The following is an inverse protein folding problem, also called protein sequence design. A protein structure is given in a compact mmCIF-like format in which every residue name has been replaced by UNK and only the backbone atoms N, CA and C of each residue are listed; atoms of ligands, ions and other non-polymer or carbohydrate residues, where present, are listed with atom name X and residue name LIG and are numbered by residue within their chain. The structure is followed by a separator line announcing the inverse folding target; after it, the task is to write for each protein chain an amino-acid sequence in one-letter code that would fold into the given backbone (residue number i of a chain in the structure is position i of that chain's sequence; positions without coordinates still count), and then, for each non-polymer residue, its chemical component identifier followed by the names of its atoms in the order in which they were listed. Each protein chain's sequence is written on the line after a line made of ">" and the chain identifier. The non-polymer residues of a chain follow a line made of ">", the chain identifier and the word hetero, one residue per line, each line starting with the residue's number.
data_IF_835011691837
#
_entry.id   IF_835011691837
#
_cell.length_a   1.000
_cell.length_b   1.000
_cell.length_c   1.000
_cell.angle_alpha   90.00
_cell.angle_beta   90.00
_cell.angle_gamma   90.00
#
_symmetry.space_group_name_H-M   'P 1'
#
loop_
_entity.id
_entity.type
_entity.pdbx_description
1 polymer ?
#
# COMPACT_ATOMS: atom_id res chain seq x y z
N UNK A 1 10.32 -3.59 -2.64
CA UNK A 1 9.27 -3.33 -1.80
C UNK A 1 8.20 -3.92 -1.40
N UNK A 2 7.06 -4.81 -2.64
CA UNK A 2 5.90 -5.38 -2.39
C UNK A 2 7.03 -6.87 -2.07
N UNK A 3 7.81 -7.39 -2.29
CA UNK A 3 8.30 -8.97 -2.35
C UNK A 3 8.37 -8.74 -0.63
N UNK A 4 9.24 -7.43 -0.18
CA UNK A 4 9.52 -7.14 1.48
C UNK A 4 8.40 -7.69 2.01
N UNK A 5 7.09 -6.78 1.78
CA UNK A 5 5.82 -6.64 2.45
C UNK A 5 5.05 -8.50 2.17
N UNK A 6 5.42 -8.97 1.18
CA UNK A 6 5.04 -10.25 1.23
C UNK A 6 5.60 -11.34 2.30
N UNK A 7 6.62 -11.29 2.24
CA UNK A 7 7.49 -12.12 3.23
C UNK A 7 7.52 -11.48 4.50
N UNK A 8 7.36 -10.21 5.43
CA UNK A 8 7.10 -9.97 6.33
C UNK A 8 5.94 -10.21 6.98
N UNK A 9 4.56 -10.75 6.01
CA UNK A 9 3.37 -11.30 6.58
C UNK A 9 3.40 -12.45 5.93
N UNK A 10 4.25 -13.20 5.76
CA UNK A 10 4.25 -14.78 5.14
C UNK A 10 2.67 -14.82 4.07
N UNK A 11 2.67 -13.67 2.91
CA UNK A 11 1.58 -13.57 1.90
C UNK A 11 2.13 -13.56 1.11
N UNK A 12 1.14 -14.65 -0.05
CA UNK A 12 1.10 -14.75 -1.42
C UNK A 12 0.06 -13.90 -2.05
N UNK A 13 -0.02 -12.48 -2.62
CA UNK A 13 -0.51 -11.66 -3.07
C UNK A 13 -1.48 -11.98 -4.06
N UNK A 14 -0.87 -12.96 -5.08
CA UNK A 14 -1.89 -13.32 -5.82
C UNK A 14 -2.66 -14.47 -5.54
N UNK A 15 -2.86 -15.33 -4.62
CA UNK A 15 -3.39 -16.31 -3.78
C UNK A 15 -4.17 -15.50 -2.67
N UNK A 16 -3.80 -15.27 -2.05
CA UNK A 16 -4.31 -14.42 -0.62
C UNK A 16 -4.91 -12.95 -0.51
N UNK A 17 -5.23 -12.27 -1.73
CA UNK A 17 -5.47 -10.92 -1.89
C UNK A 17 -5.85 -10.62 -3.69
N UNK A 18 -5.26 -10.92 -4.35
CA UNK A 18 -5.64 -10.71 -5.46
C UNK A 18 -6.91 -10.98 -6.32
N UNK A 19 -6.86 -12.82 -6.04
CA UNK A 19 -7.93 -13.57 -6.63
C UNK A 19 -9.16 -13.36 -5.82
N UNK A 20 -9.39 -12.25 -4.82
CA UNK A 20 -10.39 -12.15 -4.06
C UNK A 20 -11.13 -10.85 -4.14
N UNK A 21 -10.42 -10.10 -5.13
CA UNK A 21 -10.60 -8.41 -5.29
C UNK A 21 -11.32 -8.38 -6.93
N UNK A 22 -12.45 -8.21 -7.14
CA UNK A 22 -13.36 -8.32 -7.93
C UNK A 22 -13.80 -6.93 -8.25
N UNK A 23 -13.76 -6.18 -7.25
CA UNK A 23 -14.30 -4.99 -7.86
C UNK A 23 -13.08 -3.41 -7.56
N UNK A 24 -13.38 -2.20 -7.94
CA UNK A 24 -12.11 -1.29 -7.68
C UNK A 24 -11.32 -1.93 -6.53
N UNK A 25 -10.03 -1.28 -7.08
CA UNK A 25 -9.07 -1.56 -5.45
C UNK A 25 -8.13 0.27 -5.71
N UNK A 26 -7.48 0.18 -4.58
CA UNK A 26 -6.01 0.94 -4.95
C UNK A 26 -5.56 0.91 -3.73
N UNK A 27 -3.78 -0.16 -4.35
CA UNK A 27 -2.42 -0.19 -3.49
C UNK A 27 -1.79 1.46 -3.51
N UNK A 28 -1.46 1.60 -2.21
CA UNK A 28 -0.37 3.09 -2.13
C UNK A 28 0.81 2.24 -1.23
N UNK A 29 1.84 2.60 -1.43
CA UNK A 29 2.57 2.54 -1.06
C UNK A 29 3.54 4.00 -0.27
N UNK A 30 3.69 3.65 1.13
CA UNK A 30 3.94 5.16 1.35
C UNK A 30 5.64 5.14 2.42
N UNK A 31 6.26 5.92 2.16
CA UNK A 31 7.49 6.25 2.76
C UNK A 31 7.41 6.15 4.23
N UNK A 32 8.03 5.44 4.60
CA UNK A 32 8.40 4.97 6.02
C UNK A 32 9.95 5.27 6.30
N UNK A 33 10.26 6.47 7.24
CA UNK A 33 11.49 7.11 7.58
C UNK A 33 11.99 6.25 8.60
N UNK A 34 11.63 4.93 9.18
CA UNK A 34 11.63 4.53 10.63
C UNK A 34 12.47 3.28 9.92
N UNK A 35 11.90 2.30 9.34
CA UNK A 35 12.26 1.18 8.58
C UNK A 35 12.33 1.21 7.02
N UNK A 36 12.93 -0.36 6.72
CA UNK A 36 13.12 -0.37 5.43
C UNK A 36 11.96 -0.95 4.64
N UNK A 37 11.31 -1.16 4.93
CA UNK A 37 9.91 -1.36 4.61
C UNK A 37 9.08 -0.45 4.82
N UNK A 38 7.97 -0.59 3.43
CA UNK A 38 7.38 1.02 3.57
C UNK A 38 6.28 0.50 3.91
N UNK A 39 5.65 1.90 4.59
CA UNK A 39 4.09 1.48 5.17
C UNK A 39 2.89 1.57 3.77
N UNK A 40 2.07 0.86 3.59
CA UNK A 40 0.61 0.54 2.93
C UNK A 40 -0.19 0.63 3.38
N UNK A 41 -1.18 1.40 2.48
CA UNK A 41 -2.83 1.24 2.61
C UNK A 41 -2.99 0.66 1.33
N UNK A 42 -4.56 -0.13 1.39
CA UNK A 42 -4.86 -1.18 0.59
C UNK A 42 -6.33 -0.85 0.92
N UNK A 43 -6.97 0.15 -0.27
CA UNK A 43 -8.13 0.02 -0.61
C UNK A 43 -9.35 -0.86 -1.39
N UNK A 44 -9.94 -1.57 -1.09
CA UNK A 44 -10.94 -2.66 -1.45
C UNK A 44 -12.41 -2.37 -1.81
N UNK A 45 -13.21 -2.15 -3.12
CA UNK A 45 -14.79 -1.79 -2.92
C UNK A 45 -15.26 -2.87 -2.02
N UNK A 46 -16.34 -2.87 -1.89
CA UNK A 46 -17.69 -3.82 -1.45
C UNK A 46 -17.53 -5.20 -2.60
N UNK A 47 -17.47 -5.73 -2.20
CA UNK A 47 -18.04 -7.39 -3.07
C UNK A 47 -18.89 -7.65 -2.27
N UNK A 48 -19.04 -9.01 -2.30
CA UNK A 48 -20.00 -9.87 -1.85
C UNK A 48 -18.59 -10.93 -0.96
N UNK A 49 -17.53 -11.03 -2.01
CA UNK A 49 -16.33 -11.58 -1.59
C UNK A 49 -15.45 -11.11 -0.58
N UNK A 50 -15.60 -9.66 -0.42
CA UNK A 50 -14.72 -9.05 -0.02
C UNK A 50 -14.69 -9.65 2.29
N UNK A 51 -15.81 -10.41 2.32
CA UNK A 51 -16.14 -10.96 3.57
C UNK A 51 -15.12 -11.96 3.82
N UNK A 52 -14.96 -12.89 2.86
CA UNK A 52 -14.10 -13.98 2.79
C UNK A 52 -12.60 -13.65 2.97
N UNK A 53 -11.99 -12.62 2.12
CA UNK A 53 -10.67 -11.70 2.17
C UNK A 53 -10.54 -11.09 3.38
N UNK A 54 -11.61 -10.36 4.10
CA UNK A 54 -11.19 -10.26 5.19
C UNK A 54 -10.96 -11.46 6.50
N UNK A 55 -11.77 -12.07 6.38
CA UNK A 55 -11.34 -13.04 6.91
C UNK A 55 -10.30 -14.41 7.00
N UNK A 56 -9.68 -14.41 5.68
CA UNK A 56 -8.77 -14.76 5.34
C UNK A 56 -7.32 -14.02 5.51
N UNK A 57 -7.29 -12.75 5.55
CA UNK A 57 -6.41 -11.89 6.20
C UNK A 57 -6.48 -12.34 7.67
N UNK A 58 -7.46 -11.74 8.52
CA UNK A 58 -7.60 -12.16 9.78
C UNK A 58 -6.78 -13.35 10.06
N UNK A 59 -7.44 -14.53 9.56
CA UNK A 59 -6.98 -15.73 9.54
C UNK A 59 -5.21 -15.40 9.69
N UNK A 60 -4.45 -15.10 8.36
CA UNK A 60 -3.26 -14.67 8.39
C UNK A 60 -2.64 -14.12 9.14
N UNK A 61 -3.04 -13.53 9.72
CA UNK A 61 -2.48 -12.35 10.99
C UNK A 61 -2.27 -13.24 12.30
N UNK A 62 -3.31 -13.96 12.28
CA UNK A 62 -3.42 -14.80 13.49
C UNK A 62 -2.81 -15.76 13.71
N UNK A 63 -2.22 -16.78 12.35
CA UNK A 63 -1.14 -17.81 12.45
C UNK A 63 0.14 -17.55 12.22
N UNK A 64 0.08 -15.73 12.09
CA UNK A 64 1.36 -15.36 11.91
C UNK A 64 1.85 -14.52 13.54
N UNK A 65 0.86 -15.12 14.74
CA UNK A 65 1.57 -15.03 15.84
C UNK A 65 0.94 -13.54 16.33
N UNK A 66 -0.15 -12.91 15.58
CA UNK A 66 -0.71 -11.42 16.02
C UNK A 66 -2.27 -11.89 16.64
N UNK A 67 -2.28 -10.98 17.48
CA UNK A 67 -3.98 -10.66 18.07
C UNK A 67 -4.99 -9.94 17.12
N UNK A 68 -5.84 -10.83 16.85
CA UNK A 68 -6.86 -9.88 16.09
C UNK A 68 -8.03 -9.06 17.11
N UNK A 69 -8.43 -8.04 17.49
CA UNK A 69 -9.20 -7.16 17.90
C UNK A 69 -9.58 -6.18 17.32
N UNK A 70 -11.38 -5.80 17.84
CA UNK A 70 -11.44 -4.88 17.43
C UNK A 70 -11.14 -3.64 18.54
N UNK A 71 -10.89 -2.53 18.01
CA UNK A 71 -10.74 -0.98 18.63
C UNK A 71 -11.34 -0.10 18.49
N UNK A 72 -11.75 0.90 18.73
CA UNK A 72 -12.44 2.14 18.42
C UNK A 72 -11.26 3.20 18.39
N UNK A 73 -11.31 3.95 16.71
CA UNK A 73 -10.59 5.22 16.57
C UNK A 73 -11.49 6.63 15.98
N UNK A 74 -11.13 7.09 17.27
CA UNK A 74 -11.76 8.57 16.76
C UNK A 74 -13.39 8.10 16.39
N UNK A 75 -13.83 7.77 16.71
CA UNK A 75 -15.32 7.13 16.60
C UNK A 75 -15.81 6.31 15.82
N UNK A 76 -14.60 5.51 15.13
CA UNK A 76 -14.52 4.27 14.07
C UNK A 76 -14.50 3.20 14.75
N UNK A 77 -14.84 2.23 14.25
CA UNK A 77 -14.96 0.73 15.04
C UNK A 77 -13.42 0.26 13.62
N UNK A 78 -12.19 0.10 14.08
CA UNK A 78 -11.67 -0.78 13.41
C UNK A 78 -11.12 -2.16 13.98
N UNK A 79 -10.89 -3.23 13.24
CA UNK A 79 -9.78 -4.43 13.33
C UNK A 79 -8.45 -4.04 13.01
N UNK A 80 -7.55 -4.99 14.10
CA UNK A 80 -6.10 -4.77 14.77
C UNK A 80 -5.46 -5.51 14.80
N UNK A 81 -4.83 -5.83 13.65
CA UNK A 81 -3.35 -7.18 14.14
C UNK A 81 -2.37 -6.26 14.57
N UNK A 82 -2.53 -6.80 16.31
CA UNK A 82 -1.40 -6.65 17.07
C UNK A 82 -0.48 -7.51 17.50
N UNK A 83 0.94 -7.20 17.46
CA UNK A 83 1.84 -7.84 18.21
C UNK A 83 1.97 -7.67 19.58
N UNK A 84 1.78 -8.62 20.27
CA UNK A 84 1.92 -8.14 21.96
C UNK A 84 3.19 -9.18 22.66
N UNK A 85 3.85 -8.38 22.94
CA UNK A 85 5.54 -9.06 23.67
C UNK A 85 5.42 -8.63 25.10
N UNK A 86 5.83 -9.52 25.84
CA UNK A 86 6.54 -9.56 26.91
C UNK A 86 7.91 -9.09 27.64
N UNK A 87 7.84 -7.98 28.16
CA UNK A 87 9.01 -7.47 28.72
C UNK A 87 9.40 -7.36 29.82
N UNK A 88 10.53 -8.28 30.08
CA UNK A 88 10.58 -8.29 31.61
C UNK A 88 11.76 -7.57 31.51
N UNK A 89 11.69 -6.81 32.57
CA UNK A 89 12.47 -5.68 32.89
C UNK A 89 13.05 -5.93 34.33
N UNK A 90 12.78 -6.84 35.10
CA UNK A 90 13.05 -7.38 36.65
C UNK A 90 12.54 -9.04 36.97
N UNK A 91 12.70 -9.37 37.71
CA UNK A 91 12.68 -11.38 38.36
C UNK A 91 11.19 -10.78 38.83
N UNK A 92 10.27 -9.91 39.03
CA UNK A 92 8.92 -9.55 39.79
C UNK A 92 8.50 -8.44 39.09
N UNK A 93 8.16 -8.61 37.87
CA UNK A 93 7.28 -8.09 37.04
C UNK A 93 7.66 -7.89 35.41
N UNK A 94 6.51 -8.44 34.66
CA UNK A 94 6.36 -8.99 33.38
C UNK A 94 5.37 -7.90 32.91
N UNK A 95 6.42 -6.58 32.18
CA UNK A 95 5.37 -5.74 31.43
C UNK A 95 4.88 -6.25 30.01
N UNK A 96 3.54 -5.76 29.73
CA UNK A 96 3.39 -6.00 28.07
C UNK A 96 3.83 -4.69 27.39
N UNK A 97 4.36 -5.17 26.33
CA UNK A 97 3.83 -4.29 25.48
C UNK A 97 2.92 -4.71 24.04
N UNK A 98 1.92 -3.86 23.39
CA UNK A 98 1.41 -3.85 22.59
C UNK A 98 1.49 -2.94 20.80
N UNK A 99 2.12 -3.79 20.04
CA UNK A 99 2.17 -2.71 18.88
C UNK A 99 1.58 -3.25 17.40
N UNK A 100 0.48 -2.68 17.30
CA UNK A 100 0.05 -2.56 15.69
C UNK A 100 0.82 -2.56 14.55
N UNK A 101 0.52 -3.78 13.88
CA UNK A 101 1.26 -3.92 13.01
C UNK A 101 0.53 -3.92 11.39
N UNK A 102 -0.75 -4.08 11.59
CA UNK A 102 -2.06 -3.78 10.55
C UNK A 102 -3.29 -3.65 11.52
N UNK A 103 -3.90 -2.92 10.68
CA UNK A 103 -5.52 -2.53 10.81
C UNK A 103 -6.02 -2.27 9.77
N UNK A 104 -7.73 -2.76 9.72
CA UNK A 104 -8.76 -2.44 8.82
C UNK A 104 -9.87 -2.13 9.26
N UNK A 105 -10.59 -1.39 8.58
CA UNK A 105 -12.17 -0.79 9.15
C UNK A 105 -13.14 -0.53 7.64
N UNK A 106 -14.22 -0.25 7.68
CA UNK A 106 -15.12 -0.17 6.83
C UNK A 106 -15.33 1.59 6.54
N UNK A 107 -15.39 1.98 5.73
CA UNK A 107 -15.35 3.36 5.03
C UNK A 107 -16.61 3.75 4.15
N UNK A 108 -17.57 4.13 4.02
CA UNK A 108 -18.66 3.77 3.05
C UNK A 108 -18.93 2.37 2.03
N UNK A 109 -18.64 2.53 1.13
CA UNK A 109 -18.61 2.05 0.03
C UNK A 109 -16.78 0.56 -0.18
N UNK A 110 -16.26 1.01 0.92
CA UNK A 110 -14.91 0.53 0.81
C UNK A 110 -14.53 -0.02 2.25
N UNK A 111 -13.79 -1.49 1.70
CA UNK A 111 -12.71 -1.62 3.13
C UNK A 111 -11.78 -1.22 2.79
N UNK A 112 -10.87 -0.72 3.71
CA UNK A 112 -9.32 0.36 4.18
C UNK A 112 -8.88 -0.82 5.20
N UNK A 113 -7.86 -1.23 4.45
CA UNK A 113 -6.40 -1.78 4.89
C UNK A 113 -5.57 -0.95 4.81
N UNK A 114 -4.40 -1.18 6.22
CA UNK A 114 -3.22 -0.10 6.03
C UNK A 114 -2.50 -0.55 7.46
N UNK A 115 -0.87 -0.49 7.20
CA UNK A 115 -0.11 -1.13 7.79
C UNK A 115 0.00 -0.47 9.31
N UNK A 116 -0.10 0.95 9.60
CA UNK A 116 -0.41 1.50 10.73
C UNK A 116 -1.51 2.79 10.72
N UNK A 117 -1.60 2.39 12.48
CA UNK A 117 -2.89 3.26 12.76
C UNK A 117 -2.72 4.83 12.18
N UNK A 118 -1.55 5.65 12.91
CA UNK A 118 -1.60 6.85 11.83
C UNK A 118 -2.12 7.34 10.52
N UNK A 119 -1.47 6.09 9.38
CA UNK A 119 -2.41 6.02 8.25
C UNK A 119 -3.70 6.39 8.26
N UNK A 120 -4.40 5.22 8.75
CA UNK A 120 -5.45 4.88 9.20
C UNK A 120 -6.32 6.23 9.64
N UNK A 121 -5.98 6.57 10.08
CA UNK A 121 -6.31 7.85 10.89
C UNK A 121 -5.95 9.19 10.53
N UNK A 122 -5.25 9.38 9.34
CA UNK A 122 -4.60 10.47 8.52
C UNK A 122 -5.93 10.02 7.25
N UNK A 123 -6.43 9.31 6.91
CA UNK A 123 -7.29 8.83 5.92
C UNK A 123 -9.03 8.97 7.13
N UNK A 124 -9.29 8.53 7.58
CA UNK A 124 -10.88 8.95 8.58
C UNK A 124 -10.75 10.39 8.91
N UNK A 125 -9.73 10.94 9.13
CA UNK A 125 -10.05 12.46 9.54
C UNK A 125 -9.96 13.17 8.10
N UNK A 126 -9.54 12.57 6.87
CA UNK A 126 -9.94 13.32 5.78
C UNK A 126 -8.82 14.87 5.81
N UNK A 127 -7.71 14.41 6.63
CA UNK A 127 -6.73 15.75 6.80
C UNK A 127 -5.97 15.79 5.56
N UNK A 128 -6.15 14.72 4.63
CA UNK A 128 -4.78 14.56 3.94
C UNK A 128 -6.09 14.61 2.52
N UNK A 129 -5.05 15.96 1.52
CA UNK A 129 -6.09 16.25 0.32
C UNK A 129 -5.85 14.89 -0.44
N UNK A 130 -7.13 14.94 -1.28
CA UNK A 130 -7.25 13.72 -2.09
C UNK A 130 -6.11 13.26 -3.15
N UNK A 131 -5.71 12.63 -3.17
CA UNK A 131 -4.64 12.07 -4.77
C UNK A 131 -5.32 12.89 -6.30
N UNK A 132 -6.81 12.64 -6.14
CA UNK A 132 -7.12 12.96 -7.13
C UNK A 132 -7.29 14.38 -7.37
N UNK A 133 -7.19 15.10 -6.20
CA UNK A 133 -7.17 16.84 -5.96
C UNK A 133 -5.85 16.99 -6.75
N UNK A 134 -4.76 16.08 -6.65
CA UNK A 134 -3.58 16.63 -6.75
C UNK A 134 -2.99 16.89 -7.96
N UNK A 135 -2.53 18.30 -8.93
CA UNK A 135 -2.64 18.69 -9.89
C UNK A 135 -1.10 17.80 -10.63
N UNK A 136 -0.35 17.45 -10.08
CA UNK A 136 0.64 16.83 -10.66
C UNK A 136 0.13 15.41 -10.72
N UNK A 137 -0.62 14.41 -10.34
CA UNK A 137 -1.23 13.28 -10.44
C UNK A 137 -2.13 13.83 -11.56
N UNK A 138 -3.21 15.18 -11.44
CA UNK A 138 -4.47 15.11 -12.90
C UNK A 138 -3.74 15.54 -14.30
N UNK A 139 -2.26 15.84 -14.14
CA UNK A 139 -1.58 16.10 -15.37
C UNK A 139 -0.87 14.68 -16.06
N UNK A 140 -0.46 14.24 -14.90
CA UNK A 140 -0.08 12.77 -15.84
C UNK A 140 -1.14 11.66 -15.62
N UNK A 141 -2.16 11.91 -15.11
CA UNK A 141 -3.50 11.31 -16.13
C UNK A 141 -4.26 11.86 -17.42
N UNK A 142 -3.67 12.85 -17.65
CA UNK A 142 -4.53 13.42 -18.83
C UNK A 142 -3.61 12.75 -20.07
N UNK A 143 -2.24 12.26 -20.19
CA UNK A 143 -0.78 11.99 -21.39
C UNK A 143 -1.86 10.55 -21.50
N UNK A 144 -2.62 9.70 -20.31
CA UNK A 144 -2.93 8.48 -20.92
C UNK A 144 -3.99 7.79 -21.42
N UNK A 145 -4.14 7.30 -22.31
CA UNK A 145 -5.17 6.78 -23.34
C UNK A 145 -6.24 6.37 -22.24
N UNK A 146 -7.46 6.03 -22.52
CA UNK A 146 -9.36 6.13 -22.02
C UNK A 146 -9.64 5.49 -23.43
N UNK A 147 -10.37 4.24 -22.72
CA UNK A 147 -10.17 3.12 -21.96
C UNK A 147 -8.70 2.52 -21.72
N UNK A 148 -8.66 1.94 -20.52
CA UNK A 148 -7.28 1.40 -19.52
C UNK A 148 -8.10 0.66 -18.64
N UNK A 149 -7.04 -0.40 -18.37
CA UNK A 149 -7.40 -1.64 -17.44
C UNK A 149 -7.06 -1.12 -16.05
N UNK A 150 -6.28 -0.16 -15.68
CA UNK A 150 -5.65 -0.11 -14.62
C UNK A 150 -4.32 0.67 -15.03
N UNK A 151 -3.63 1.54 -13.86
CA UNK A 151 -2.19 2.18 -13.83
C UNK A 151 -1.60 2.47 -12.14
N UNK A 152 -0.22 2.16 -12.79
CA UNK A 152 0.92 2.24 -11.59
C UNK A 152 1.45 3.53 -11.88
N UNK A 153 0.90 4.85 -10.63
CA UNK A 153 1.51 5.83 -10.87
C UNK A 153 2.77 5.65 -9.81
N UNK A 154 3.32 6.64 -10.77
CA UNK A 154 5.18 6.68 -9.67
C UNK A 154 5.25 8.40 -9.59
N UNK A 155 4.80 8.83 -8.31
CA UNK A 155 5.71 10.48 -7.71
C UNK A 155 7.09 10.13 -7.85
N UNK A 156 8.16 10.03 -9.19
CA UNK A 156 9.34 10.29 -8.78
C UNK A 156 10.18 10.94 -7.71
N UNK A 157 9.95 11.75 -7.97
CA UNK A 157 10.43 13.04 -6.66
C UNK A 157 10.74 12.94 -5.42
N UNK A 158 9.12 11.84 -4.88
CA UNK A 158 9.07 11.67 -3.74
C UNK A 158 9.16 10.24 -3.08
N UNK A 159 9.71 9.68 -4.24
CA UNK A 159 9.82 7.93 -4.22
C UNK A 159 11.43 7.58 -4.12
N UNK A 160 12.17 8.53 -5.04
CA UNK A 160 13.85 8.32 -4.86
C UNK A 160 14.67 7.32 -4.22
N UNK A 161 13.96 8.03 -2.84
CA UNK A 161 14.71 7.31 -1.69
C UNK A 161 14.43 5.66 -1.84
N UNK A 162 12.79 5.19 -1.98
CA UNK A 162 12.62 3.97 -1.37
C UNK A 162 13.23 3.19 -2.63
N UNK A 163 12.86 3.99 -3.80
CA UNK A 163 13.47 3.14 -5.22
C UNK A 163 14.92 2.98 -5.06
N UNK A 164 16.03 3.44 -5.08
CA UNK A 164 17.41 3.83 -4.54
C UNK A 164 17.95 2.68 -3.92
N UNK A 165 16.72 2.53 -2.49
CA UNK A 165 17.35 1.48 -1.31
C UNK A 165 16.92 -0.34 -1.33
N UNK A 166 15.78 -0.21 -2.39
CA UNK A 166 15.06 -1.78 -3.30
C UNK A 166 15.59 -1.99 -4.77
N UNK A 167 16.18 -1.12 -5.31
CA UNK A 167 16.79 -1.49 -6.61
C UNK A 167 17.92 -0.62 -6.73
N UNK A 168 19.00 -1.09 -6.17
CA UNK A 168 20.18 -0.89 -6.67
C UNK A 168 21.03 -0.46 -7.78
N UNK A 169 20.51 -1.13 -8.88
CA UNK A 169 20.41 -1.08 -10.43
C UNK A 169 19.97 0.44 -10.75
N UNK A 170 19.19 1.03 -9.96
CA UNK A 170 18.91 2.49 -10.81
C UNK A 170 20.08 3.20 -9.65
N UNK A 171 20.86 2.97 -9.28
CA UNK A 171 21.87 3.82 -8.57
C UNK A 171 22.72 3.99 -10.09
N UNK A 172 22.53 3.20 -10.70
CA UNK A 172 23.84 2.77 -11.85
C UNK A 172 23.29 3.57 -13.20
N UNK A 173 21.96 3.47 -13.37
CA UNK A 173 20.81 4.10 -14.32
C UNK A 173 21.45 5.99 -14.12
N UNK A 174 21.17 6.42 -13.19
CA UNK A 174 21.13 7.47 -12.82
C UNK A 174 22.30 7.93 -13.36
N UNK A 175 23.96 7.09 -13.65
CA UNK A 175 24.88 8.09 -13.73
C UNK A 175 25.24 8.30 -15.38
N UNK A 176 24.28 6.96 -16.00
CA UNK A 176 24.34 7.49 -17.26
C UNK A 176 24.09 7.98 -18.39
N UNK A 177 22.45 8.67 -17.61
CA UNK A 177 21.46 9.34 -18.26
C UNK A 177 20.76 10.68 -17.05
N UNK A 178 22.09 11.17 -16.45
CA UNK A 178 21.76 12.21 -15.12
C UNK A 178 20.57 13.24 -15.42
N UNK A 179 20.72 13.67 -16.68
CA UNK A 179 19.83 15.01 -16.87
C UNK A 179 17.97 14.86 -17.45
N UNK A 180 17.72 13.02 -17.46
CA UNK A 180 16.46 12.86 -17.42
C UNK A 180 15.75 12.55 -16.62
N UNK A 181 16.75 12.09 -15.34
CA UNK A 181 16.08 11.35 -14.37
C UNK A 181 16.11 12.87 -13.39
N UNK A 182 16.88 13.61 -13.23
CA UNK A 182 16.93 14.76 -12.46
C UNK A 182 15.23 16.24 -12.76
N UNK A 183 14.93 15.44 -14.41
CA UNK A 183 14.11 16.46 -14.37
C UNK A 183 12.75 15.58 -14.45
N UNK A 184 12.85 14.35 -13.81
CA UNK A 184 11.68 13.28 -13.99
C UNK A 184 10.92 13.72 -13.15
N UNK A 185 9.66 13.89 -13.08
CA UNK A 185 8.33 14.34 -11.98
C UNK A 185 7.63 13.35 -11.50
N UNK A 186 7.23 12.26 -12.78
CA UNK A 186 6.49 11.37 -12.32
C UNK A 186 6.47 10.30 -13.54
N UNK A 187 6.05 8.78 -13.43
CA UNK A 187 6.35 7.65 -14.28
C UNK A 187 4.81 7.24 -13.92
N UNK A 188 4.38 6.96 -15.31
CA UNK A 188 3.34 6.21 -15.08
C UNK A 188 3.16 4.57 -16.07
N UNK A 189 2.51 3.86 -15.52
CA UNK A 189 2.42 2.75 -16.42
C UNK A 189 1.18 2.23 -16.60
N UNK A 190 0.22 1.83 -18.06
CA UNK A 190 -0.87 1.45 -18.06
C UNK A 190 -1.34 0.42 -18.83
N UNK A 191 -2.15 -0.48 -18.48
CA UNK A 191 -2.52 -1.58 -19.98
C UNK A 191 -4.02 -1.11 -20.46
N UNK A 192 -3.88 -1.63 -21.49
CA UNK A 192 -4.65 -1.51 -22.56
C UNK A 192 -5.37 -2.63 -23.25
N UNK A 193 -4.78 -3.63 -22.89
CA UNK A 193 -5.16 -4.95 -23.73
C UNK A 193 -6.05 -5.57 -22.54
N UNK A 194 -7.31 -6.12 -23.55
CA UNK A 194 -8.61 -7.05 -22.90
C UNK A 194 -8.53 -8.65 -23.45
N UNK A 195 -7.56 -8.55 -24.95
CA UNK A 195 -7.28 -9.95 -25.76
C UNK A 195 -6.19 -10.86 -24.66
N UNK A 196 -6.93 -11.61 -24.33
CA UNK A 196 -6.19 -12.94 -23.81
C UNK A 196 -5.12 -13.59 -24.72
N UNK A 197 -3.47 -13.65 -23.98
CA UNK A 197 -2.53 -13.57 -24.10
C UNK A 197 -2.12 -12.34 -25.31
N UNK A 198 -2.75 -10.91 -25.18
CA UNK A 198 -1.73 -9.95 -25.67
C UNK A 198 -1.41 -8.80 -24.64
N UNK A 199 -0.61 -8.41 -24.09
CA UNK A 199 -0.44 -7.62 -23.15
C UNK A 199 0.17 -5.99 -24.07
N UNK A 200 -1.00 -5.14 -23.80
CA UNK A 200 -0.42 -3.74 -24.56
C UNK A 200 -1.21 -2.94 -22.92
N UNK A 201 0.31 -2.16 -23.06
CA UNK A 201 0.68 -0.96 -22.10
C UNK A 201 1.47 0.16 -23.06
N UNK A 202 1.18 0.96 -22.17
CA UNK A 202 2.18 2.56 -22.27
C UNK A 202 3.03 2.61 -21.09
N UNK A 203 4.28 3.52 -21.32
CA UNK A 203 5.35 4.08 -20.17
C UNK A 203 4.87 5.46 -20.67
N UNK A 204 4.47 6.33 -19.57
CA UNK A 204 4.17 7.89 -19.42
C UNK A 204 5.15 8.75 -18.86
N UNK A 205 6.05 9.46 -19.24
CA UNK A 205 7.07 10.23 -18.19
C UNK A 205 6.56 11.92 -18.36
N UNK A 206 6.45 12.28 -16.81
CA UNK A 206 6.25 13.76 -17.14
C UNK A 206 7.47 14.49 -16.33
N UNK A 207 7.58 15.50 -17.40
CA UNK A 207 9.04 16.28 -16.78
C UNK A 207 8.59 17.91 -16.25
N UNK A 208 9.81 18.08 -15.69
CA UNK A 208 9.44 19.50 -15.55
C UNK A 208 9.75 20.66 -16.89
#
# INVERSE_FOLDING_TARGET
>A
PLVAIQNNWNLNFTQDIFHWVLGEYALALLPNSENTIPNWLFVVEKTPELTALIARLDHIASTSGFNVSSLTLDGQTISAWTQITALSENNTSINIDAKIKGAHTTLDNYEIFASDLKILKAVLSQKQKSLLENTQFQNAMTAIPQPNQGYIYLNWENSQNILKRHLPLLKFVEVLDKPLFDHLQSLTISSYSSEPGILKGGVFWQLH
#
